data_IF_890114260541
#
_entry.id   IF_890114260541
#
_cell.length_a   1.000
_cell.length_b   1.000
_cell.length_c   1.000
_cell.angle_alpha   90.00
_cell.angle_beta   90.00
_cell.angle_gamma   90.00
#
_symmetry.space_group_name_H-M   'P 1'
#
loop_
_entity.id
_entity.type
_entity.pdbx_description
1 polymer ?
#
# COMPACT_ATOMS: atom_id res chain seq x y z
N UNK A 1 -13.89 3.99 0.27
CA UNK A 1 -12.39 4.28 0.49
C UNK A 1 -11.75 2.85 0.23
N UNK A 2 -10.24 3.12 -0.61
CA UNK A 2 -9.72 2.02 -0.82
C UNK A 2 -8.33 1.55 -0.34
N UNK A 3 -7.84 2.34 -0.54
CA UNK A 3 -6.40 2.35 0.54
C UNK A 3 -5.83 3.54 0.90
N UNK A 4 -5.11 3.50 2.46
CA UNK A 4 -4.70 4.48 3.33
C UNK A 4 -3.48 3.66 3.89
N UNK A 5 -2.24 5.02 3.60
CA UNK A 5 -0.65 4.22 4.22
C UNK A 5 -1.08 5.97 4.79
N UNK A 6 -0.53 6.12 6.36
CA UNK A 6 0.23 6.99 6.60
C UNK A 6 1.30 6.65 7.44
N UNK A 7 2.16 7.16 6.76
CA UNK A 7 3.93 6.79 7.31
C UNK A 7 4.24 8.41 7.80
N UNK A 8 5.24 8.63 8.73
CA UNK A 8 5.79 9.60 9.36
C UNK A 8 7.58 9.45 9.67
N UNK A 9 8.31 10.58 9.83
CA UNK A 9 9.76 10.65 10.05
C UNK A 9 9.73 11.72 10.63
N UNK A 10 10.42 11.47 11.40
CA UNK A 10 11.63 12.93 12.11
C UNK A 10 12.25 13.57 11.44
N UNK A 11 12.17 14.93 10.60
CA UNK A 11 13.39 15.26 9.93
C UNK A 11 14.84 15.50 10.54
N UNK A 12 14.84 15.53 11.66
CA UNK A 12 15.99 15.19 12.15
C UNK A 12 15.64 13.74 13.51
N UNK A 13 16.77 13.20 13.48
CA UNK A 13 16.54 11.87 14.39
C UNK A 13 17.34 12.58 15.35
N UNK A 14 18.18 13.59 15.44
CA UNK A 14 18.69 13.70 16.58
C UNK A 14 17.87 14.51 17.62
N UNK A 15 17.64 14.00 18.92
CA UNK A 15 16.91 15.27 19.71
C UNK A 15 17.55 16.64 20.34
N UNK A 16 16.48 17.69 19.65
CA UNK A 16 17.08 19.03 20.28
C UNK A 16 15.89 19.76 20.97
N UNK A 17 15.75 20.48 21.86
CA UNK A 17 14.79 21.25 22.20
C UNK A 17 13.82 20.46 22.69
N UNK A 18 12.61 21.43 23.06
CA UNK A 18 11.79 20.77 23.72
C UNK A 18 10.36 19.83 22.47
N UNK A 19 10.79 20.17 20.85
CA UNK A 19 9.94 19.96 20.13
C UNK A 19 11.17 19.05 18.86
N UNK A 20 10.34 18.64 18.00
CA UNK A 20 10.27 17.99 16.68
C UNK A 20 9.93 17.90 15.72
N UNK A 21 10.35 18.52 14.46
CA UNK A 21 9.69 18.54 13.57
C UNK A 21 9.19 17.15 12.60
N UNK A 22 8.26 16.61 12.20
CA UNK A 22 7.69 15.26 12.16
C UNK A 22 7.02 15.64 10.31
N UNK A 23 7.21 14.99 9.23
CA UNK A 23 6.70 14.68 8.30
C UNK A 23 5.92 13.62 8.19
N UNK A 24 4.26 14.01 8.17
CA UNK A 24 3.49 13.33 8.03
C UNK A 24 2.94 12.99 6.57
N UNK A 25 3.44 11.77 6.05
CA UNK A 25 2.86 11.39 5.07
C UNK A 25 1.40 10.49 4.89
N UNK A 26 0.68 11.38 4.09
CA UNK A 26 -0.67 10.81 4.10
C UNK A 26 -1.16 10.39 2.18
N UNK A 27 -1.13 8.97 2.40
CA UNK A 27 -1.51 8.53 0.83
C UNK A 27 -2.93 7.75 0.89
N UNK A 28 -3.84 8.44 0.36
CA UNK A 28 -4.99 7.73 -0.08
C UNK A 28 -6.18 7.57 -1.02
N UNK A 29 -6.63 6.88 -1.17
CA UNK A 29 -7.21 5.92 -2.46
C UNK A 29 -8.88 5.93 -2.77
N UNK A 30 -9.57 6.47 -3.81
CA UNK A 30 -10.91 6.71 -3.22
C UNK A 30 -11.87 6.12 -4.76
N UNK A 31 -13.06 5.70 -4.56
CA UNK A 31 -13.53 6.01 -6.14
C UNK A 31 -13.50 7.01 -6.60
N UNK A 32 -13.52 6.66 -7.95
CA UNK A 32 -13.35 7.56 -8.92
C UNK A 32 -14.51 8.44 -9.47
N UNK A 33 -15.69 7.94 -9.40
CA UNK A 33 -17.11 8.02 -9.50
C UNK A 33 -17.72 8.97 -8.52
N UNK A 34 -17.28 8.53 -6.65
CA UNK A 34 -17.99 8.85 -5.70
C UNK A 34 -17.88 10.50 -5.11
N UNK A 35 -16.86 10.85 -5.85
CA UNK A 35 -17.04 12.66 -5.22
C UNK A 35 -16.78 13.13 -6.97
N UNK A 36 -17.19 14.89 -6.66
CA UNK A 36 -17.06 15.59 -7.98
C UNK A 36 -15.94 15.93 -8.56
N UNK A 37 -14.48 15.46 -7.38
CA UNK A 37 -13.08 15.68 -7.25
C UNK A 37 -12.52 14.46 -7.66
N UNK A 38 -12.88 14.22 -8.97
CA UNK A 38 -12.31 12.57 -9.47
C UNK A 38 -10.69 12.98 -9.78
N UNK A 39 -9.64 12.21 -9.89
CA UNK A 39 -8.41 12.24 -10.43
C UNK A 39 -8.95 11.64 -12.17
N UNK A 40 -7.85 12.24 -12.80
CA UNK A 40 -7.87 12.61 -14.27
C UNK A 40 -6.24 13.00 -14.53
N UNK A 41 -6.21 13.03 -15.82
CA UNK A 41 -4.40 13.24 -16.60
C UNK A 41 -4.12 14.99 -15.68
N UNK A 42 -5.33 15.75 -16.31
CA UNK A 42 -5.76 17.29 -16.03
C UNK A 42 -5.40 17.62 -14.75
N UNK A 43 -5.56 16.79 -13.63
CA UNK A 43 -5.85 17.26 -12.07
C UNK A 43 -4.57 16.88 -11.86
N UNK A 44 -3.86 15.58 -12.52
CA UNK A 44 -2.19 14.92 -11.90
C UNK A 44 -1.62 16.40 -12.31
N UNK A 45 -1.52 16.52 -13.65
CA UNK A 45 -0.38 17.72 -14.56
C UNK A 45 -0.58 18.96 -14.06
N UNK A 46 -2.04 19.32 -13.45
CA UNK A 46 -1.94 20.20 -12.16
C UNK A 46 -1.77 20.26 -10.67
N UNK A 47 -1.31 19.28 -10.05
CA UNK A 47 -1.29 19.17 -8.67
C UNK A 47 -2.41 19.29 -7.91
N UNK A 48 -3.80 18.98 -8.87
CA UNK A 48 -4.76 19.51 -7.85
C UNK A 48 -5.12 18.23 -6.75
N UNK A 49 -5.68 18.89 -5.99
CA UNK A 49 -6.29 18.49 -4.68
C UNK A 49 -7.74 17.51 -5.29
N UNK A 50 -7.60 16.70 -4.46
CA UNK A 50 -8.89 15.69 -4.79
C UNK A 50 -8.96 14.65 -2.78
N UNK A 51 -10.33 14.28 -2.32
CA UNK A 51 -10.79 14.12 -1.53
C UNK A 51 -12.15 15.00 -1.26
N UNK A 52 -12.82 14.29 -0.08
CA UNK A 52 -14.21 14.55 0.17
C UNK A 52 -14.59 16.12 1.03
N UNK A 53 -13.45 17.28 1.05
CA UNK A 53 -13.26 18.55 1.73
C UNK A 53 -13.60 18.40 3.07
N UNK A 54 -13.69 16.99 3.90
CA UNK A 54 -14.61 17.07 4.49
C UNK A 54 -13.60 15.85 5.30
N UNK A 55 -12.79 15.28 5.16
CA UNK A 55 -12.24 14.59 6.10
C UNK A 55 -11.14 14.90 6.15
N UNK A 56 -10.52 14.58 7.78
CA UNK A 56 -9.98 14.94 8.53
C UNK A 56 -8.47 13.96 8.72
N UNK A 57 -7.31 13.62 9.15
CA UNK A 57 -6.62 12.86 10.25
C UNK A 57 -6.31 13.67 11.29
N UNK A 58 -6.93 12.92 12.54
CA UNK A 58 -7.43 13.40 13.78
C UNK A 58 -5.96 12.67 14.94
N UNK A 59 -6.05 13.41 15.91
CA UNK A 59 -5.32 12.54 17.34
C UNK A 59 -6.14 12.66 18.22
N UNK A 60 -6.67 11.22 18.85
CA UNK A 60 -7.30 10.56 19.12
C UNK A 60 -7.08 10.05 20.83
N UNK A 61 -5.90 10.01 20.82
CA UNK A 61 -5.26 9.13 22.19
C UNK A 61 -3.77 9.54 21.71
N UNK A 62 -3.47 10.31 23.38
CA UNK A 62 -2.04 10.60 23.64
C UNK A 62 -1.73 12.15 23.92
N UNK A 63 -0.61 12.77 23.36
CA UNK A 63 -0.75 14.30 23.52
C UNK A 63 -0.86 15.38 22.29
N UNK A 64 -2.60 14.73 22.22
CA UNK A 64 -3.19 15.12 21.32
C UNK A 64 -3.21 17.05 21.22
N UNK A 65 -3.24 17.06 22.58
CA UNK A 65 -3.50 18.90 22.70
C UNK A 65 -2.04 19.87 21.50
N UNK A 66 -1.48 19.15 21.42
CA UNK A 66 -0.36 19.64 20.43
C UNK A 66 -0.11 19.04 18.81
N UNK A 67 -1.51 18.19 18.61
CA UNK A 67 -1.55 18.02 17.48
C UNK A 67 -2.60 18.48 16.32
N UNK A 68 -2.09 18.97 15.88
CA UNK A 68 -2.92 20.16 14.89
C UNK A 68 -3.52 19.08 13.54
N UNK A 69 -4.71 18.98 13.55
CA UNK A 69 -5.86 18.63 12.43
C UNK A 69 -5.30 18.61 11.21
N UNK A 70 -4.81 17.58 10.13
CA UNK A 70 -4.67 17.80 8.91
C UNK A 70 -5.78 17.61 7.92
N UNK A 71 -5.95 17.93 6.84
CA UNK A 71 -7.15 17.53 5.71
C UNK A 71 -6.40 16.01 5.57
N UNK A 72 -7.77 15.48 5.23
CA UNK A 72 -7.59 14.04 4.27
C UNK A 72 -7.69 13.80 2.99
N UNK A 73 -7.35 15.58 2.06
CA UNK A 73 -7.42 15.54 0.95
C UNK A 73 -5.75 15.91 0.35
N UNK A 74 -5.97 15.56 -0.85
CA UNK A 74 -4.16 14.56 -0.87
C UNK A 74 -4.29 15.32 -2.43
N UNK A 75 -2.86 15.69 -2.51
CA UNK A 75 -2.78 16.08 -4.42
C UNK A 75 -2.41 14.50 -5.22
N UNK A 76 -3.73 15.17 -6.74
CA UNK A 76 -3.98 13.76 -7.20
C UNK A 76 -2.62 13.20 -7.81
N UNK A 77 -2.19 11.72 -7.19
CA UNK A 77 -1.20 11.14 -8.19
C UNK A 77 -1.37 10.21 -9.62
N UNK A 78 -2.21 9.46 -8.98
CA UNK A 78 -2.95 8.33 -9.91
C UNK A 78 -4.20 8.36 -10.21
N UNK A 79 -5.08 7.31 -11.42
CA UNK A 79 -6.20 7.12 -11.17
C UNK A 79 -6.30 5.60 -12.19
N UNK A 80 -7.67 4.88 -12.09
CA UNK A 80 -7.69 3.82 -12.88
C UNK A 80 -9.37 3.83 -13.03
N UNK A 81 -9.32 3.93 -14.24
CA UNK A 81 -11.06 3.89 -15.00
C UNK A 81 -11.40 2.64 -14.80
N UNK A 82 -10.54 1.47 -15.06
CA UNK A 82 -10.96 0.16 -14.87
C UNK A 82 -11.14 -0.06 -13.31
N UNK A 83 -10.53 -0.24 -12.34
CA UNK A 83 -11.05 -0.24 -10.47
C UNK A 83 -11.43 0.88 -10.35
N UNK A 84 -12.12 1.73 -11.02
CA UNK A 84 -12.94 2.93 -11.06
C UNK A 84 -12.04 3.52 -9.43
N UNK A 85 -10.70 3.85 -9.69
CA UNK A 85 -10.01 4.39 -7.91
C UNK A 85 -9.36 5.83 -8.43
N UNK A 86 -9.10 6.76 -7.64
CA UNK A 86 -8.37 7.67 -7.42
C UNK A 86 -7.49 7.48 -6.36
N UNK A 87 -5.95 8.27 -6.88
CA UNK A 87 -4.75 8.10 -5.86
C UNK A 87 -4.35 9.20 -5.19
N UNK A 88 -4.39 9.74 -4.50
CA UNK A 88 -3.05 11.16 -4.31
C UNK A 88 -2.38 10.66 -2.84
N UNK A 89 -1.36 11.55 -3.01
CA UNK A 89 -0.81 11.75 -1.68
C UNK A 89 -0.35 13.08 -1.54
N UNK A 90 0.14 13.31 -0.03
CA UNK A 90 -0.13 14.55 0.69
C UNK A 90 1.12 14.62 2.06
N UNK A 91 2.06 15.36 2.07
CA UNK A 91 3.27 15.61 3.25
C UNK A 91 3.14 17.05 3.50
N UNK A 92 3.01 16.97 4.90
CA UNK A 92 2.79 17.83 5.76
C UNK A 92 3.59 17.70 7.04
N UNK A 93 4.29 18.96 7.36
CA UNK A 93 5.49 18.86 8.61
C UNK A 93 4.36 19.27 9.89
N UNK A 94 4.98 18.97 10.82
CA UNK A 94 4.09 19.43 12.50
C UNK A 94 5.52 19.13 12.99
N UNK A 95 5.09 20.04 14.26
CA UNK A 95 6.06 20.77 14.79
C UNK A 95 5.57 19.74 16.44
N UNK A 96 6.14 18.84 16.69
CA UNK A 96 5.45 18.35 17.96
C UNK A 96 6.40 18.02 18.83
N UNK A 97 5.93 17.81 20.29
CA UNK A 97 6.35 17.87 21.47
C UNK A 97 7.27 16.32 21.85
N UNK A 98 9.06 16.70 21.83
CA UNK A 98 9.99 15.82 21.94
C UNK A 98 9.10 14.23 23.39
N UNK A 99 8.86 13.35 23.29
CA UNK A 99 8.69 12.47 24.14
C UNK A 99 7.24 12.23 24.09
N UNK A 100 6.32 12.71 23.03
CA UNK A 100 5.04 12.51 23.04
C UNK A 100 4.87 11.54 22.17
N UNK A 101 3.50 10.38 22.52
CA UNK A 101 3.17 9.96 21.64
C UNK A 101 1.40 10.25 20.97
N UNK A 102 1.33 10.01 20.10
CA UNK A 102 -0.14 10.48 19.64
C UNK A 102 -0.45 8.77 18.81
N UNK A 103 -1.41 8.76 19.11
CA UNK A 103 -2.55 7.74 18.40
C UNK A 103 -3.42 8.24 17.29
N UNK A 104 -2.78 8.64 15.64
CA UNK A 104 -3.84 9.31 14.78
C UNK A 104 -4.30 8.32 13.87
N UNK A 105 -5.54 8.95 13.57
CA UNK A 105 -6.59 8.00 12.77
C UNK A 105 -7.45 8.77 12.01
N UNK A 106 -7.55 8.07 10.91
CA UNK A 106 -8.54 9.28 9.33
C UNK A 106 -9.60 7.82 9.60
N UNK A 107 -11.20 8.27 9.58
CA UNK A 107 -12.46 7.45 9.99
C UNK A 107 -13.48 8.19 8.99
N UNK A 108 -14.45 7.21 8.31
CA UNK A 108 -15.48 7.42 7.85
C UNK A 108 -16.94 6.51 8.20
N UNK A 109 -17.97 6.69 7.61
CA UNK A 109 -19.13 5.68 7.81
C UNK A 109 -19.30 4.70 6.88
N UNK A 110 -19.12 5.01 5.54
CA UNK A 110 -19.82 4.64 4.10
C UNK A 110 -18.32 3.79 3.68
N UNK A 111 -18.12 2.57 3.94
CA UNK A 111 -16.85 1.38 2.99
C UNK A 111 -17.81 0.92 2.22
N UNK A 112 -16.81 0.24 1.46
CA UNK A 112 -17.40 -0.62 -0.23
C UNK A 112 -18.29 -2.03 0.79
N UNK A 113 -19.58 -2.39 0.38
CA UNK A 113 -19.27 -3.86 0.19
C UNK A 113 -18.96 -4.66 0.14
N UNK A 114 -18.66 -5.41 0.86
CA UNK A 114 -17.33 -6.48 0.91
C UNK A 114 -17.98 -8.25 0.98
N UNK A 115 -17.18 -9.03 0.16
CA UNK A 115 -18.03 -10.06 -0.03
C UNK A 115 -17.96 -11.02 1.10
N UNK A 116 -17.25 -10.58 2.52
CA UNK A 116 -16.78 -11.00 3.87
C UNK A 116 -16.60 -9.87 4.60
N UNK A 117 -17.40 -9.83 5.99
CA UNK A 117 -17.54 -8.35 6.76
C UNK A 117 -17.69 -7.50 6.04
N UNK A 118 -17.42 -6.20 6.63
CA UNK A 118 -17.61 -4.94 6.06
C UNK A 118 -18.96 -4.41 6.10
N UNK A 119 -19.18 -3.87 5.00
CA UNK A 119 -20.12 -2.38 4.91
C UNK A 119 -20.69 -1.85 5.93
N UNK A 120 -20.10 -1.78 6.41
CA UNK A 120 -20.19 0.06 7.61
C UNK A 120 -19.21 0.83 7.79
N UNK A 121 -18.60 1.21 8.87
CA UNK A 121 -17.70 2.01 9.11
C UNK A 121 -16.24 1.71 8.99
N UNK A 122 -15.30 2.87 8.34
CA UNK A 122 -13.72 2.15 8.32
C UNK A 122 -12.83 3.29 8.98
N UNK A 123 -11.83 2.93 9.01
CA UNK A 123 -10.40 3.72 9.91
C UNK A 123 -9.62 3.51 9.60
N UNK A 124 -8.61 4.59 9.85
CA UNK A 124 -6.90 3.94 9.45
C UNK A 124 -6.10 4.69 10.97
N UNK A 125 -6.10 3.80 11.68
CA UNK A 125 -5.22 4.31 12.66
C UNK A 125 -3.39 4.00 12.95
N UNK A 126 -2.46 4.74 13.41
CA UNK A 126 -1.57 4.64 13.73
C UNK A 126 -0.83 5.12 15.06
N UNK A 127 0.03 4.21 15.31
CA UNK A 127 0.62 4.91 16.58
C UNK A 127 1.95 5.97 16.28
N UNK A 128 2.00 7.03 16.53
CA UNK A 128 2.96 8.23 16.35
C UNK A 128 4.13 7.97 18.37
N UNK A 129 5.33 7.75 18.17
CA UNK A 129 6.30 7.88 19.49
C UNK A 129 7.61 8.29 18.76
N UNK A 130 7.43 9.64 19.93
CA UNK A 130 8.69 10.44 19.78
C UNK A 130 9.67 10.25 21.33
N UNK A 131 9.48 9.14 21.91
CA UNK A 131 10.68 9.26 22.70
C UNK A 131 11.84 8.60 22.20
N UNK A 132 12.76 9.17 22.57
CA UNK A 132 13.51 8.99 22.35
C UNK A 132 14.60 7.62 22.47
N UNK A 133 14.93 6.76 21.76
CA UNK A 133 15.18 5.08 21.76
C UNK A 133 16.58 5.01 22.59
N UNK A 134 17.10 3.73 23.02
CA UNK A 134 18.16 3.53 23.43
C UNK A 134 19.86 4.10 23.33
N UNK A 135 19.33 3.65 22.06
CA UNK A 135 20.64 4.90 21.43
C UNK A 135 21.11 6.13 21.34
N UNK A 136 19.78 7.22 21.53
CA UNK A 136 19.61 8.13 21.64
C UNK A 136 19.20 9.13 20.53
N UNK A 137 18.87 8.24 19.70
CA UNK A 137 18.10 8.80 18.25
C UNK A 137 16.43 8.92 18.42
N UNK A 138 15.76 9.74 17.60
CA UNK A 138 14.27 9.55 17.56
C UNK A 138 13.71 8.70 16.70
N UNK A 139 12.80 7.68 16.85
CA UNK A 139 11.99 6.79 16.19
C UNK A 139 11.80 7.23 14.65
N UNK A 140 12.15 7.05 13.50
CA UNK A 140 11.34 7.20 12.40
C UNK A 140 10.58 5.50 12.41
N UNK A 141 9.24 5.98 11.60
CA UNK A 141 8.48 4.81 11.28
C UNK A 141 8.01 3.89 10.30
N UNK A 142 8.06 2.70 10.05
CA UNK A 142 8.00 2.04 9.03
C UNK A 142 7.14 2.46 7.70
N UNK A 143 8.00 2.34 6.37
CA UNK A 143 6.92 2.91 5.36
C UNK A 143 6.52 1.66 4.47
N UNK A 144 5.40 2.03 4.20
CA UNK A 144 4.85 0.65 3.14
C UNK A 144 4.15 1.18 1.56
N UNK A 145 4.26 0.77 0.88
CA UNK A 145 3.14 1.06 -0.11
C UNK A 145 2.30 0.02 -0.88
N UNK A 146 0.95 0.17 -1.37
CA UNK A 146 0.60 -1.24 -2.07
C UNK A 146 -0.48 0.13 -3.21
N UNK A 147 -0.95 -1.17 -3.74
CA UNK A 147 -2.23 -0.91 -4.68
C UNK A 147 -3.60 -1.03 -3.87
N UNK A 148 -4.24 -0.16 -4.00
CA UNK A 148 -5.30 -0.11 -3.50
C UNK A 148 -6.59 -1.31 -3.78
N UNK A 149 -6.62 -1.31 -4.84
CA UNK A 149 -7.02 -2.59 -5.72
C UNK A 149 -6.28 -3.91 -6.50
N UNK A 150 -6.62 -5.18 -5.60
CA UNK A 150 -5.75 -6.20 -6.27
C UNK A 150 -6.59 -7.30 -6.93
N UNK A 151 -6.23 -7.37 -8.41
CA UNK A 151 -7.39 -8.26 -8.99
C UNK A 151 -6.28 -9.38 -8.82
N UNK A 152 -7.33 -10.46 -8.38
CA UNK A 152 -7.14 -12.39 -7.92
C UNK A 152 -8.15 -12.95 -8.65
N UNK A 153 -7.48 -14.21 -9.19
CA UNK A 153 -8.53 -15.20 -9.87
C UNK A 153 -8.97 -15.86 -8.46
N UNK A 154 -10.25 -16.31 -8.63
CA UNK A 154 -10.92 -16.84 -7.22
C UNK A 154 -10.78 -18.63 -7.71
N UNK A 155 -11.00 -19.18 -6.59
CA UNK A 155 -10.83 -20.41 -6.17
C UNK A 155 -9.06 -20.99 -6.36
N UNK A 156 -8.37 -20.37 -6.54
CA UNK A 156 -7.05 -20.25 -6.07
C UNK A 156 -6.38 -19.94 -5.04
N UNK A 157 -4.96 -20.41 -4.87
CA UNK A 157 -4.07 -19.92 -3.52
C UNK A 157 -3.23 -18.75 -4.22
N UNK A 158 -2.95 -17.41 -3.35
CA UNK A 158 -2.51 -16.60 -3.68
C UNK A 158 -1.36 -16.37 -2.87
N UNK A 159 -0.08 -15.90 -3.06
CA UNK A 159 0.62 -14.96 -1.81
C UNK A 159 0.42 -13.54 -2.42
N UNK A 160 0.64 -12.61 -1.17
CA UNK A 160 0.59 -11.06 -1.50
C UNK A 160 1.84 -10.79 -0.39
N UNK A 161 2.82 -10.02 -0.80
CA UNK A 161 3.66 -9.48 0.14
C UNK A 161 3.54 -8.26 0.41
N UNK A 162 3.35 -7.38 1.31
CA UNK A 162 3.12 -6.23 1.57
C UNK A 162 4.54 -5.55 1.80
N UNK A 163 5.26 -5.05 1.48
CA UNK A 163 6.44 -4.12 1.07
C UNK A 163 6.82 -3.27 2.45
N UNK A 164 7.59 -3.61 2.99
CA UNK A 164 7.97 -2.80 4.06
C UNK A 164 9.51 -2.03 4.28
N UNK A 165 9.50 -0.86 4.76
CA UNK A 165 10.91 -0.41 4.73
C UNK A 165 11.06 0.13 6.11
N UNK A 166 12.41 0.75 7.04
CA UNK A 166 12.80 1.55 7.89
C UNK A 166 13.68 2.20 7.76
N UNK A 167 13.93 3.18 8.03
CA UNK A 167 15.44 4.46 8.02
C UNK A 167 16.34 3.73 9.36
N UNK A 168 15.78 3.22 10.17
CA UNK A 168 16.11 2.64 11.87
C UNK A 168 17.07 1.22 11.59
N UNK A 169 18.61 1.43 11.23
CA UNK A 169 19.04 0.28 11.00
C UNK A 169 19.01 -0.94 12.05
N UNK A 170 18.47 -0.75 13.05
CA UNK A 170 18.17 -1.88 14.37
C UNK A 170 17.28 -2.17 14.17
N UNK A 171 16.15 -1.42 13.90
CA UNK A 171 14.83 -1.61 13.82
C UNK A 171 14.37 -3.45 13.03
N UNK A 172 13.28 -3.65 14.04
CA UNK A 172 13.14 -5.28 12.83
C UNK A 172 11.01 -4.46 13.29
N UNK A 173 10.92 -5.33 11.86
CA UNK A 173 9.82 -4.95 11.20
C UNK A 173 9.00 -5.96 11.62
N UNK A 174 7.76 -5.33 11.66
CA UNK A 174 6.31 -6.67 11.59
C UNK A 174 5.49 -6.42 11.10
N UNK A 175 4.12 -7.31 10.89
CA UNK A 175 2.99 -6.74 10.51
C UNK A 175 2.14 -8.16 11.26
N UNK A 176 1.05 -7.43 11.63
CA UNK A 176 -0.02 -7.93 12.27
C UNK A 176 -1.53 -7.80 11.26
N UNK A 177 -2.72 -8.24 11.95
CA UNK A 177 -3.69 -7.56 11.41
C UNK A 177 -4.25 -6.53 12.15
N UNK A 178 -4.76 -5.55 11.71
CA UNK A 178 -5.13 -4.72 12.67
C UNK A 178 -6.59 -5.30 13.36
N UNK A 179 -7.01 -4.44 14.52
CA UNK A 179 -7.67 -4.92 15.44
C UNK A 179 -9.06 -3.71 15.77
N UNK A 180 -10.19 -4.22 16.08
CA UNK A 180 -10.98 -2.98 16.42
C UNK A 180 -11.09 -3.64 17.59
N UNK A 181 -12.01 -2.29 18.81
CA UNK A 181 -12.60 -2.43 20.21
C UNK A 181 -13.51 -3.51 20.56
N UNK A 182 -13.66 -4.86 19.35
CA UNK A 182 -14.71 -5.82 20.09
C UNK A 182 -14.32 -7.02 19.72
N UNK A 183 -13.85 -8.33 19.93
CA UNK A 183 -13.77 -7.86 21.70
C UNK A 183 -12.39 -6.93 22.07
N UNK A 184 -12.52 -6.21 23.64
CA UNK A 184 -11.35 -4.85 23.85
C UNK A 184 -9.97 -5.28 23.22
N UNK A 185 -9.04 -5.04 22.59
CA UNK A 185 -7.88 -5.16 22.44
C UNK A 185 -7.35 -4.65 22.77
N UNK A 186 -5.73 -4.97 22.89
CA UNK A 186 -4.19 -4.66 23.97
C UNK A 186 -3.74 -3.11 24.18
N UNK A 187 -4.63 -2.71 22.86
CA UNK A 187 -4.33 -1.47 22.58
C UNK A 187 -4.96 -0.10 22.65
N UNK A 188 -6.05 -0.83 23.05
CA UNK A 188 -7.31 0.41 23.67
C UNK A 188 -8.32 1.37 22.79
N UNK A 189 -7.59 0.93 21.29
CA UNK A 189 -7.94 1.90 20.55
C UNK A 189 -9.16 1.29 19.34
N UNK A 190 -9.23 1.46 18.23
CA UNK A 190 -9.80 0.83 16.75
C UNK A 190 -8.91 1.50 16.32
N UNK A 191 -8.48 0.47 15.30
CA UNK A 191 -7.34 0.29 14.18
C UNK A 191 -8.12 0.44 12.16
N UNK A 192 -9.22 -0.25 12.35
CA UNK A 192 -9.80 -0.86 11.08
C UNK A 192 -11.27 -1.15 11.05
N UNK A 193 -12.27 -0.54 12.47
CA UNK A 193 -13.88 -0.63 12.26
C UNK A 193 -14.38 -2.00 11.63
N UNK A 194 -15.40 -1.68 10.71
CA UNK A 194 -15.86 -2.67 10.76
C UNK A 194 -14.56 -3.84 9.44
N UNK A 195 -13.55 -3.17 8.66
CA UNK A 195 -12.73 -3.55 7.92
C UNK A 195 -11.67 -4.65 8.29
N UNK A 196 -11.86 -4.24 9.85
CA UNK A 196 -10.94 -5.60 10.75
C UNK A 196 -11.16 -7.09 10.19
N UNK A 197 -10.15 -8.05 10.85
CA UNK A 197 -10.19 -9.30 10.41
C UNK A 197 -11.44 -10.32 11.31
N UNK A 198 -12.23 -11.01 10.50
CA UNK A 198 -11.56 -11.58 9.31
C UNK A 198 -12.34 -10.90 7.79
N UNK A 199 -11.77 -10.79 6.81
CA UNK A 199 -12.39 -9.76 5.66
C UNK A 199 -11.89 -11.02 4.71
N UNK A 200 -11.24 -11.94 5.17
CA UNK A 200 -10.90 -13.29 3.87
C UNK A 200 -11.34 -14.40 4.30
N UNK A 201 -12.28 -15.51 2.94
CA UNK A 201 -12.10 -16.81 3.66
C UNK A 201 -11.29 -17.34 4.20
N UNK A 202 -11.98 -18.41 5.54
CA UNK A 202 -11.27 -18.99 6.09
C UNK A 202 -9.68 -19.90 5.73
N UNK A 203 -9.18 -19.93 6.37
CA UNK A 203 -8.16 -20.54 5.74
C UNK A 203 -6.59 -19.66 5.40
N UNK A 204 -6.29 -18.35 5.59
CA UNK A 204 -5.76 -17.53 5.19
C UNK A 204 -4.85 -17.59 6.47
N UNK A 205 -3.59 -17.77 6.09
CA UNK A 205 -1.97 -17.15 7.30
C UNK A 205 -1.50 -15.84 6.68
N UNK A 206 -1.18 -14.69 7.73
CA UNK A 206 -0.23 -14.13 7.46
C UNK A 206 1.60 -14.35 8.36
N UNK A 207 2.69 -14.03 7.59
CA UNK A 207 3.91 -14.35 8.74
C UNK A 207 4.03 -13.14 8.98
N UNK A 208 4.12 -12.64 10.03
CA UNK A 208 4.33 -11.55 10.50
C UNK A 208 5.52 -10.53 10.31
N UNK A 209 6.81 -11.95 9.83
CA UNK A 209 8.21 -11.01 10.02
C UNK A 209 8.73 -10.55 8.54
N UNK A 210 7.64 -11.16 7.59
CA UNK A 210 8.14 -10.96 6.04
C UNK A 210 7.00 -10.42 5.47
N UNK A 211 5.62 -10.29 5.92
CA UNK A 211 4.48 -9.54 6.07
C UNK A 211 4.15 -10.59 4.56
N UNK A 212 3.75 -11.81 4.39
CA UNK A 212 3.44 -12.80 3.37
C UNK A 212 2.19 -12.76 3.76
N UNK A 213 1.37 -12.42 3.48
CA UNK A 213 -0.17 -13.39 3.13
C UNK A 213 -0.47 -14.32 2.33
N UNK A 214 -1.08 -15.55 2.59
CA UNK A 214 -1.21 -16.85 1.71
C UNK A 214 -2.71 -16.31 2.00
N UNK A 215 -3.45 -16.94 0.97
CA UNK A 215 -4.88 -16.65 0.93
C UNK A 215 -5.79 -17.11 -0.42
N UNK A 216 -6.98 -17.31 -0.21
CA UNK A 216 -8.23 -17.77 -1.27
C UNK A 216 -9.40 -16.61 -1.02
N UNK A 217 -9.74 -16.53 -2.36
CA UNK A 217 -10.95 -16.09 -2.68
C UNK A 217 -11.95 -16.40 -3.68
N UNK A 218 -13.32 -16.21 -3.59
CA UNK A 218 -14.32 -17.55 -3.32
C UNK A 218 -15.05 -16.80 -4.37
N UNK A 219 -14.91 -15.45 -4.51
CA UNK A 219 -16.73 -15.01 -5.47
C UNK A 219 -15.85 -13.85 -6.43
N UNK A 220 -16.49 -14.30 -7.28
CA UNK A 220 -16.19 -13.75 -8.65
C UNK A 220 -16.90 -11.66 -8.54
N UNK A 221 -16.44 -10.73 -8.72
CA UNK A 221 -16.82 -9.43 -8.44
C UNK A 221 -16.83 -9.21 -7.21
N UNK A 222 -16.13 -9.78 -6.22
CA UNK A 222 -16.61 -9.59 -4.97
C UNK A 222 -15.48 -8.84 -4.65
N UNK A 223 -15.49 -8.01 -3.66
CA UNK A 223 -14.21 -7.56 -2.92
C UNK A 223 -13.72 -7.99 -1.57
N UNK A 224 -12.39 -7.88 -1.36
CA UNK A 224 -12.11 -8.80 0.21
C UNK A 224 -11.57 -7.25 0.49
N UNK A 225 -11.51 -7.14 2.08
CA UNK A 225 -10.40 -6.31 2.41
C UNK A 225 -9.24 -6.87 2.86
N UNK A 226 -8.30 -5.91 3.32
CA UNK A 226 -7.28 -6.43 4.20
C UNK A 226 -6.44 -5.38 5.17
N UNK A 227 -6.88 -5.17 6.45
CA UNK A 227 -6.29 -4.17 6.98
C UNK A 227 -4.98 -4.42 7.96
N UNK A 228 -4.15 -3.84 8.00
CA UNK A 228 -2.88 -4.64 8.72
C UNK A 228 -2.03 -3.16 9.48
N UNK A 229 -1.94 -3.36 10.56
CA UNK A 229 -0.67 -2.69 10.92
C UNK A 229 1.14 -2.98 10.62
N UNK A 230 1.32 -2.40 9.68
CA UNK A 230 3.08 -2.38 9.90
C UNK A 230 3.63 -1.36 11.23
N UNK A 231 3.94 -2.45 11.70
CA UNK A 231 5.10 -1.89 13.36
C UNK A 231 6.72 -2.11 13.18
N UNK A 232 6.84 -1.13 14.09
CA UNK A 232 8.16 -1.29 14.22
C UNK A 232 8.82 -1.99 15.31
N UNK A 233 9.87 -2.53 15.94
CA UNK A 233 10.37 -2.44 17.20
C UNK A 233 11.63 -2.60 17.18
N UNK A 234 12.09 -2.06 18.49
CA UNK A 234 13.55 -1.31 18.33
C UNK A 234 14.56 -2.92 18.07
N UNK A 235 14.41 -3.72 18.77
CA UNK A 235 15.06 -4.98 18.43
C UNK A 235 13.96 -6.27 17.76
N UNK A 236 14.60 -7.32 17.39
CA UNK A 236 13.30 -8.96 17.26
C UNK A 236 13.05 -9.10 18.40
N UNK A 237 13.92 -8.81 19.71
CA UNK A 237 13.34 -9.10 21.24
C UNK A 237 12.47 -8.24 21.96
N UNK A 238 12.06 -6.84 21.25
CA UNK A 238 11.44 -5.66 21.87
C UNK A 238 9.88 -5.97 21.58
N UNK A 239 9.26 -6.46 22.43
CA UNK A 239 7.91 -7.23 23.26
C UNK A 239 6.57 -6.17 22.48
N UNK A 240 6.72 -4.65 22.61
CA UNK A 240 5.87 -3.61 21.85
C UNK A 240 7.21 -2.95 20.64
N UNK A 241 5.96 -2.71 20.04
CA UNK A 241 5.95 -1.69 18.87
C UNK A 241 6.10 -0.48 19.19
N UNK A 242 7.60 0.37 18.77
CA UNK A 242 7.59 2.28 19.03
C UNK A 242 7.10 2.44 18.33
N UNK A 243 6.26 2.04 17.11
CA UNK A 243 5.34 3.06 16.20
C UNK A 243 4.53 2.35 15.65
N UNK A 244 3.80 2.27 14.16
CA UNK A 244 3.05 1.46 13.63
C UNK A 244 2.44 2.66 12.88
N UNK A 245 1.83 1.95 11.56
CA UNK A 245 1.71 2.50 10.30
C UNK A 245 0.74 1.64 10.12
N UNK A 246 -0.66 2.00 9.61
CA UNK A 246 -1.96 1.87 8.85
C UNK A 246 -1.66 1.25 7.68
N UNK A 247 -1.86 0.27 7.03
CA UNK A 247 -2.02 -0.08 5.22
C UNK A 247 -3.63 -1.12 5.29
N UNK A 248 -4.61 -0.53 4.50
CA UNK A 248 -5.46 -1.06 3.93
C UNK A 248 -5.50 -1.06 2.84
N UNK A 249 -5.94 -2.02 2.27
CA UNK A 249 -6.31 -2.80 0.48
C UNK A 249 -7.21 -3.98 0.05
N UNK A 250 -7.01 -4.05 -0.70
CA UNK A 250 -8.48 -5.00 -1.36
C UNK A 250 -8.02 -5.73 -2.50
N UNK A 251 -8.41 -7.10 -2.02
CA UNK A 251 -8.69 -8.44 -3.47
C UNK A 251 -9.50 -7.83 -3.89
N UNK A 252 -9.89 -7.99 -5.88
CA UNK A 252 -11.22 -7.96 -6.47
C UNK A 252 -10.94 -9.07 -6.89
N UNK A 253 -11.82 -10.10 -6.72
CA UNK A 253 -12.76 -11.70 -7.48
C UNK A 253 -12.77 -11.51 -8.94
N UNK A 254 -11.76 -12.11 -9.67
CA UNK A 254 -12.33 -12.21 -11.35
C UNK A 254 -11.98 -13.89 -11.63
N UNK A 255 -13.15 -14.19 -12.54
CA UNK A 255 -13.11 -15.34 -12.81
C UNK A 255 -11.46 -16.16 -13.43
N UNK A 256 -11.15 -17.10 -13.19
CA UNK A 256 -10.17 -18.02 -13.60
C UNK A 256 -10.25 -18.25 -15.03
N UNK A 257 -9.58 -17.46 -16.23
CA UNK A 257 -9.19 -17.69 -17.60
C UNK A 257 -9.17 -19.09 -18.01
N UNK A 258 -10.58 -19.02 -18.76
CA UNK A 258 -10.89 -20.56 -19.62
C UNK A 258 -10.13 -20.59 -20.61
N UNK A 259 -8.72 -21.52 -20.45
CA UNK A 259 -8.27 -21.65 -22.03
C UNK A 259 -6.82 -21.02 -22.63
N UNK A 260 -6.39 -21.16 -23.25
CA UNK A 260 -4.77 -20.22 -23.32
C UNK A 260 -5.16 -19.08 -24.40
N UNK A 261 -6.59 -18.99 -24.99
CA UNK A 261 -6.50 -17.78 -25.68
C UNK A 261 -6.78 -16.31 -25.07
N UNK A 262 -6.44 -16.29 -24.09
CA UNK A 262 -6.43 -15.08 -23.05
C UNK A 262 -5.25 -14.89 -22.71
N UNK A 263 -4.50 -14.06 -23.12
CA UNK A 263 -2.98 -13.74 -22.82
C UNK A 263 -2.86 -13.05 -21.74
N UNK A 264 -1.66 -13.14 -20.98
CA UNK A 264 -1.45 -12.77 -19.92
C UNK A 264 -1.74 -10.85 -20.38
N UNK A 265 -2.26 -10.13 -18.82
CA UNK A 265 -2.27 -8.82 -19.36
C UNK A 265 -1.64 -8.34 -18.27
N UNK A 266 -0.95 -7.50 -18.34
CA UNK A 266 -0.35 -6.54 -17.40
C UNK A 266 -1.09 -5.49 -16.70
N UNK A 267 -2.00 -5.58 -15.45
CA UNK A 267 -3.17 -4.67 -15.54
C UNK A 267 -2.13 -3.73 -14.46
N UNK A 268 -2.45 -2.23 -15.08
CA UNK A 268 -1.79 -1.63 -13.64
C UNK A 268 -1.14 -0.69 -14.74
N UNK A 269 -0.78 0.55 -14.22
CA UNK A 269 1.00 1.57 -14.61
C UNK A 269 1.41 0.75 -13.88
N UNK A 270 2.65 0.37 -14.33
CA UNK A 270 4.11 0.62 -13.40
C UNK A 270 4.17 1.93 -12.95
N UNK A 271 4.77 2.02 -11.55
CA UNK A 271 4.81 3.60 -11.06
C UNK A 271 6.65 3.76 -11.68
N UNK A 272 6.51 4.24 -13.23
CA UNK A 272 8.08 4.63 -13.59
C UNK A 272 9.06 5.99 -12.49
N UNK A 273 8.18 5.88 -11.74
CA UNK A 273 8.66 7.23 -10.91
C UNK A 273 8.40 7.04 -9.16
N UNK A 274 9.10 5.78 -9.16
CA UNK A 274 9.91 5.83 -7.50
C UNK A 274 11.66 6.69 -7.77
N UNK A 275 10.82 7.93 -7.55
CA UNK A 275 12.12 8.80 -7.82
C UNK A 275 12.39 8.35 -6.35
N UNK A 276 13.34 7.74 -5.70
CA UNK A 276 13.49 8.55 -4.46
C UNK A 276 14.80 9.71 -4.63
N UNK A 277 14.05 10.79 -4.13
CA UNK A 277 14.59 12.34 -4.44
C UNK A 277 15.68 12.26 -2.70
N UNK A 278 16.47 11.55 -3.27
CA UNK A 278 17.19 11.65 -2.07
C UNK A 278 18.46 12.77 -2.53
N UNK A 279 18.42 13.96 -1.78
CA UNK A 279 19.86 14.56 -1.87
C UNK A 279 21.19 13.77 -2.12
N UNK A 280 21.34 14.05 -3.27
CA UNK A 280 22.81 13.59 -3.64
C UNK A 280 24.29 13.63 -2.76
N UNK A 281 23.89 11.98 -3.26
CA UNK A 281 25.57 11.59 -2.72
C UNK A 281 25.91 9.84 -3.55
N UNK A 282 25.25 9.61 -4.08
CA UNK A 282 24.86 8.12 -4.95
C UNK A 282 24.59 8.38 -6.65
N UNK A 283 25.71 7.56 -7.43
CA UNK A 283 25.49 7.80 -8.80
C UNK A 283 24.45 7.61 -9.51
N UNK A 284 23.65 7.93 -10.39
CA UNK A 284 22.24 7.44 -10.75
C UNK A 284 21.93 6.42 -11.14
N UNK A 285 21.33 5.49 -10.54
CA UNK A 285 21.13 4.51 -10.80
C UNK A 285 19.94 4.27 -11.51
N UNK A 286 19.99 3.93 -12.44
CA UNK A 286 19.51 3.67 -13.81
C UNK A 286 18.79 5.00 -14.93
N UNK A 287 19.63 4.99 -16.10
CA UNK A 287 18.89 5.51 -17.00
C UNK A 287 17.74 5.19 -17.40
N UNK A 288 16.44 5.49 -17.73
CA UNK A 288 15.12 5.21 -18.35
C UNK A 288 15.58 3.84 -19.68
N UNK A 289 15.18 3.27 -19.13
CA UNK A 289 14.83 1.77 -20.25
C UNK A 289 14.26 2.27 -21.35
N UNK A 290 14.53 2.98 -22.08
CA UNK A 290 13.97 3.05 -23.69
C UNK A 290 14.04 2.43 -24.73
N UNK A 291 14.76 1.15 -24.15
CA UNK A 291 14.85 -0.28 -25.32
C UNK A 291 13.15 -0.82 -24.45
N UNK A 292 12.18 -0.78 -26.07
CA UNK A 292 10.92 -1.72 -26.09
C UNK A 292 11.34 -2.92 -26.04
N UNK A 293 12.61 -3.22 -26.25
CA UNK A 293 13.06 -5.43 -26.40
C UNK A 293 13.61 -5.77 -25.03
N UNK A 294 13.65 -5.24 -24.02
CA UNK A 294 14.32 -5.45 -22.74
C UNK A 294 13.53 -6.32 -22.24
N UNK A 295 12.72 -6.87 -22.79
CA UNK A 295 11.41 -7.76 -21.88
C UNK A 295 11.46 -9.54 -22.83
N UNK A 296 12.34 -10.01 -22.67
CA UNK A 296 11.90 -11.31 -22.52
C UNK A 296 11.17 -12.09 -21.24
N UNK A 297 10.21 -12.72 -21.61
CA UNK A 297 9.94 -13.72 -20.62
C UNK A 297 10.02 -15.12 -21.56
N UNK A 298 10.20 -16.11 -20.70
CA UNK A 298 10.38 -17.54 -21.08
C UNK A 298 9.06 -18.12 -20.69
N UNK A 299 7.81 -18.59 -21.50
CA UNK A 299 6.73 -18.84 -21.26
C UNK A 299 6.68 -20.20 -21.61
N UNK A 300 6.60 -21.17 -20.33
CA UNK A 300 6.67 -22.71 -20.44
C UNK A 300 5.46 -23.67 -20.66
N UNK A 301 5.11 -24.07 -21.55
CA UNK A 301 3.62 -24.43 -22.22
C UNK A 301 3.80 -26.03 -21.92
N UNK A 302 4.07 -26.58 -21.44
CA UNK A 302 3.74 -28.25 -21.03
C UNK A 302 2.90 -28.77 -21.93
N UNK A 303 1.60 -28.40 -22.91
CA UNK A 303 1.12 -28.77 -24.23
C UNK A 303 1.84 -29.07 -25.21
N UNK A 304 2.86 -27.99 -25.89
CA UNK A 304 4.32 -28.64 -26.87
C UNK A 304 5.05 -29.65 -25.99
N UNK A 305 5.29 -29.74 -25.50
CA UNK A 305 5.84 -31.28 -24.76
C UNK A 305 5.63 -32.80 -24.96
N UNK A 306 4.83 -33.45 -26.32
CA UNK A 306 4.75 -34.68 -26.37
C UNK A 306 5.42 -35.06 -27.71
N UNK A 307 6.34 -36.15 -27.75
CA UNK A 307 6.44 -37.36 -28.50
C UNK A 307 7.94 -36.93 -28.95
N UNK A 308 8.91 -38.53 -28.51
CA UNK A 308 10.05 -38.35 -29.05
C UNK A 308 10.61 -38.92 -30.26
N UNK A 309 11.66 -38.25 -30.74
CA UNK A 309 12.88 -38.28 -32.08
C UNK A 309 13.88 -37.72 -31.82
N UNK A 310 14.70 -38.99 -31.83
CA UNK A 310 16.70 -38.59 -31.44
C UNK A 310 16.78 -37.97 -32.49
N UNK A 311 17.16 -36.22 -32.06
CA UNK A 311 18.09 -35.72 -32.70
C UNK A 311 18.96 -34.61 -32.04
N UNK A 312 20.40 -34.61 -32.37
CA UNK A 312 21.30 -34.15 -31.27
C UNK A 312 21.64 -32.70 -31.78
N UNK A 313 20.26 -31.76 -31.57
CA UNK A 313 20.33 -30.48 -31.82
C UNK A 313 19.62 -29.54 -31.22
N UNK A 314 20.30 -28.46 -30.84
CA UNK A 314 19.33 -27.45 -29.67
C UNK A 314 18.11 -26.97 -30.02
N UNK A 315 17.11 -26.65 -29.60
CA UNK A 315 15.47 -26.10 -29.95
C UNK A 315 15.73 -25.04 -30.64
N UNK A 316 15.48 -24.45 -31.97
CA UNK A 316 15.87 -22.96 -32.03
C UNK A 316 14.59 -22.27 -31.34
N UNK A 317 15.08 -21.05 -30.82
CA UNK A 317 14.25 -19.99 -29.96
C UNK A 317 12.94 -19.64 -30.93
N UNK A 318 12.20 -20.01 -30.74
CA UNK A 318 11.03 -19.21 -31.56
C UNK A 318 10.57 -17.89 -31.02
N UNK A 319 11.42 -17.03 -31.96
CA UNK A 319 10.67 -15.40 -31.33
C UNK A 319 9.36 -15.33 -31.94
N UNK A 320 8.71 -15.20 -31.19
CA UNK A 320 6.90 -14.39 -31.50
C UNK A 320 7.36 -13.01 -31.40
N UNK A 321 7.93 -11.84 -31.89
CA UNK A 321 7.56 -10.70 -32.49
C UNK A 321 6.24 -9.83 -32.43
N UNK A 322 5.86 -9.47 -31.31
CA UNK A 322 4.61 -8.57 -31.45
C UNK A 322 4.87 -7.19 -31.78
N UNK A 323 4.26 -7.34 -32.91
CA UNK A 323 4.53 -5.50 -33.55
C UNK A 323 3.29 -4.73 -32.50
N UNK A 324 3.47 -4.20 -31.50
CA UNK A 324 2.90 -2.87 -31.14
C UNK A 324 2.94 -1.58 -31.95
N UNK A 325 1.61 -2.10 -32.79
CA UNK A 325 1.42 -0.59 -33.57
C UNK A 325 0.95 0.66 -32.97
N UNK A 326 2.07 1.71 -33.01
CA UNK A 326 1.67 3.10 -32.53
C UNK A 326 0.82 3.27 -33.98
N UNK A 327 -0.77 3.92 -33.48
CA UNK A 327 -1.93 5.30 -33.98
C UNK A 327 -1.14 6.70 -33.24
N UNK A 328 -0.03 7.21 -34.62
CA UNK A 328 0.31 8.51 -34.53
C UNK A 328 -1.19 9.07 -35.08
N UNK A 329 -2.03 10.11 -34.08
CA UNK A 329 -2.56 10.87 -34.75
C UNK A 329 -2.28 12.33 -34.52
N UNK A 330 -2.18 13.22 -36.09
CA UNK A 330 -1.52 14.73 -36.07
C UNK A 330 -1.40 15.18 -35.75
N UNK A 331 -0.70 16.49 -35.26
CA UNK A 331 -0.41 17.34 -34.44
C UNK A 331 -1.74 18.46 -34.48
#
# INVERSE_FOLDING_TARGET
HFDCVSSRRALSTTPSGATVQVLIHQRYSWRRDYWSSMCTTTTITNQQIIGSNTGNLDCNVGSCSSFITLSADVICTDYSTLTDCSSGEVYNTLSLPLGGTFIVGFYGGNWLALAIGGNGAWQVTGKIDLTVRSDGLINTSPVTTTLPVIYRTVGVQHVQIIPMSDADSTDTLRCRWSTDNTPSNANGYDECASVCAPSLPAGYTLSPDNCTLVFRISSVGGYYAVALQIEDFYTSTSPTPMSSVPVQFMFYGIAVPSGCSTPPSIIGVRPNLGAASGNSFCHAESAPITSSTFWVFDIWNPALSSTTTTTTTPPTSHTVTSRARRRLWPT
#
